data_IF_898788912818
#
_entry.id   IF_898788912818
#
_cell.length_a   1.000
_cell.length_b   1.000
_cell.length_c   1.000
_cell.angle_alpha   90.00
_cell.angle_beta   90.00
_cell.angle_gamma   90.00
#
_symmetry.space_group_name_H-M   'P 1'
#
loop_
_entity.id
_entity.type
_entity.pdbx_description
1 polymer ?
#
# COMPACT_ATOMS: atom_id res chain seq x y z
N UNK A 1 18.44 -22.03 -16.27
CA UNK A 1 18.12 -20.25 -15.48
C UNK A 1 18.68 -20.06 -15.03
N UNK A 2 19.03 -18.77 -15.37
CA UNK A 2 19.65 -17.57 -14.55
C UNK A 2 19.00 -17.35 -13.14
N UNK A 3 19.27 -17.63 -11.90
CA UNK A 3 18.56 -17.88 -10.80
C UNK A 3 18.47 -15.82 -10.52
N UNK A 4 17.38 -15.03 -11.26
CA UNK A 4 16.73 -14.13 -10.91
C UNK A 4 16.06 -13.33 -9.83
N UNK A 5 16.65 -14.12 -9.18
CA UNK A 5 15.55 -13.82 -7.42
C UNK A 5 15.78 -12.32 -7.06
N UNK A 6 16.21 -11.61 -7.45
CA UNK A 6 16.33 -10.21 -7.72
C UNK A 6 14.75 -9.78 -8.95
N UNK A 7 14.93 -10.03 -9.70
CA UNK A 7 13.59 -9.88 -10.62
C UNK A 7 12.50 -10.39 -10.42
N UNK A 8 12.59 -11.46 -9.48
CA UNK A 8 11.22 -12.45 -8.83
C UNK A 8 11.29 -11.71 -7.72
N UNK A 9 11.79 -11.31 -7.10
CA UNK A 9 11.32 -10.59 -5.92
C UNK A 9 10.51 -9.26 -5.85
N UNK A 10 11.07 -7.90 -6.76
CA UNK A 10 10.66 -7.26 -7.94
C UNK A 10 9.42 -7.00 -7.82
N UNK A 11 9.22 -8.02 -9.22
CA UNK A 11 8.03 -8.86 -9.51
C UNK A 11 6.91 -9.08 -8.34
N UNK A 12 7.71 -9.89 -7.72
CA UNK A 12 6.47 -10.50 -6.16
C UNK A 12 5.81 -9.46 -5.97
N UNK A 13 6.87 -8.26 -5.43
CA UNK A 13 6.47 -7.37 -4.53
C UNK A 13 5.23 -5.86 -5.24
N UNK A 14 5.43 -6.01 -5.89
CA UNK A 14 4.66 -5.27 -7.37
C UNK A 14 3.20 -5.86 -7.30
N UNK A 15 3.24 -6.98 -7.33
CA UNK A 15 2.07 -8.04 -7.86
C UNK A 15 1.14 -7.62 -6.42
N UNK A 16 1.97 -7.53 -4.86
CA UNK A 16 1.86 -7.64 -3.72
C UNK A 16 0.97 -6.48 -3.79
N UNK A 17 2.10 -5.64 -3.87
CA UNK A 17 1.54 -3.33 -3.30
C UNK A 17 0.05 -3.55 -4.49
N UNK A 18 0.39 -4.19 -5.48
CA UNK A 18 -1.12 -4.04 -6.81
C UNK A 18 -2.11 -3.97 -5.87
N UNK A 19 -2.07 -5.29 -5.82
CA UNK A 19 -3.45 -5.96 -5.16
C UNK A 19 -3.44 -5.51 -3.79
N UNK A 20 -2.85 -4.69 -2.54
CA UNK A 20 -3.15 -3.93 -1.59
C UNK A 20 -3.90 -3.16 -1.72
N UNK A 21 -3.15 -1.99 -3.12
CA UNK A 21 -3.95 -0.93 -3.60
C UNK A 21 -5.48 -1.05 -4.08
N UNK A 22 -5.57 -1.92 -4.95
CA UNK A 22 -6.82 -2.29 -5.28
C UNK A 22 -8.25 -2.97 -4.34
N UNK A 23 -7.49 -3.46 -3.25
CA UNK A 23 -8.46 -3.46 -2.18
C UNK A 23 -8.62 -2.60 -1.52
N UNK A 24 -7.84 -1.79 -1.35
CA UNK A 24 -7.89 -0.02 -0.12
C UNK A 24 -9.03 0.17 -1.11
N UNK A 25 -8.66 0.62 -2.65
CA UNK A 25 -9.87 2.02 -3.52
C UNK A 25 -11.20 0.88 -3.41
N UNK A 26 -11.36 -0.65 -3.41
CA UNK A 26 -13.17 -0.97 -3.00
C UNK A 26 -13.06 -0.98 -1.64
N UNK A 27 -12.15 -0.80 -0.67
CA UNK A 27 -12.99 -0.21 0.60
C UNK A 27 -13.41 1.15 0.85
N UNK A 28 -12.48 1.84 -0.28
CA UNK A 28 -12.87 3.38 0.10
C UNK A 28 -14.24 3.58 -0.53
N UNK A 29 -14.31 3.02 -2.10
CA UNK A 29 -15.90 3.18 -3.13
C UNK A 29 -16.93 2.50 -1.66
N UNK A 30 -16.55 1.42 -1.19
CA UNK A 30 -17.48 0.38 -0.18
C UNK A 30 -17.93 1.89 1.23
N UNK A 31 -17.21 2.51 1.43
CA UNK A 31 -17.35 3.37 2.35
C UNK A 31 -18.23 4.46 2.02
N UNK A 32 -17.87 4.84 1.26
CA UNK A 32 -18.45 6.64 0.05
C UNK A 32 -20.04 5.75 0.03
N UNK A 33 -20.24 4.46 -0.57
CA UNK A 33 -21.80 3.81 -1.03
C UNK A 33 -22.53 3.76 0.67
N UNK A 34 -21.85 3.58 1.30
CA UNK A 34 -22.92 3.02 2.37
C UNK A 34 -23.05 4.43 3.37
N UNK A 35 -22.19 5.26 3.40
CA UNK A 35 -22.36 6.67 3.74
C UNK A 35 -23.22 7.60 3.01
N UNK A 36 -23.44 7.10 1.55
CA UNK A 36 -24.34 7.73 0.52
C UNK A 36 -23.28 9.47 0.19
N UNK A 37 -22.16 9.31 0.40
CA UNK A 37 -21.46 10.59 0.09
C UNK A 37 -20.38 10.05 -1.01
N UNK A 38 -19.55 11.03 -1.77
CA UNK A 38 -18.86 10.54 -2.70
C UNK A 38 -17.90 10.02 -1.89
N UNK A 39 -16.89 9.50 -2.16
CA UNK A 39 -15.43 8.94 -2.14
C UNK A 39 -14.44 10.15 -1.77
N UNK A 40 -14.51 10.85 -0.57
CA UNK A 40 -13.49 11.92 -0.17
C UNK A 40 -12.31 11.27 0.89
N UNK A 41 -11.49 11.86 0.53
CA UNK A 41 -10.28 11.57 1.43
C UNK A 41 -9.79 13.24 1.62
N UNK A 42 -10.45 13.29 3.07
CA UNK A 42 -9.41 14.56 3.70
C UNK A 42 -8.00 14.75 3.46
N UNK A 43 -7.45 16.35 3.39
CA UNK A 43 -6.31 16.34 3.96
C UNK A 43 -5.41 15.80 4.87
N UNK A 44 -6.07 15.72 6.06
CA UNK A 44 -5.14 15.27 7.03
C UNK A 44 -5.27 13.64 7.24
N UNK A 45 -6.32 13.15 6.55
CA UNK A 45 -6.49 11.33 5.77
C UNK A 45 -5.50 11.47 5.13
N UNK A 46 -5.45 11.76 4.12
CA UNK A 46 -3.95 11.61 3.16
C UNK A 46 -2.29 11.95 3.83
N UNK A 47 -2.09 12.54 4.94
CA UNK A 47 -1.40 13.06 5.49
C UNK A 47 -1.25 11.48 6.27
N UNK A 48 -1.92 10.89 7.46
CA UNK A 48 -2.21 9.63 7.76
C UNK A 48 -1.79 8.40 7.11
N UNK A 49 -2.21 8.09 5.77
CA UNK A 49 -2.29 7.07 4.77
C UNK A 49 -0.63 7.32 4.46
N UNK A 50 -0.28 8.91 3.81
CA UNK A 50 1.20 8.74 3.88
C UNK A 50 2.11 8.25 4.61
N UNK A 51 1.80 8.48 6.15
CA UNK A 51 2.73 8.65 7.06
C UNK A 51 2.74 7.11 7.47
N UNK A 52 1.78 6.35 7.63
CA UNK A 52 1.68 4.50 7.31
C UNK A 52 2.39 4.38 6.37
N UNK A 53 2.32 4.69 5.36
CA UNK A 53 3.14 3.91 4.19
C UNK A 53 4.35 4.38 4.38
N UNK A 54 5.51 5.73 4.76
CA UNK A 54 6.55 6.03 4.87
C UNK A 54 6.89 4.77 6.49
N UNK A 55 6.19 4.89 7.14
CA UNK A 55 6.30 4.14 8.39
C UNK A 55 6.67 2.57 7.94
N UNK A 56 5.84 2.21 7.07
CA UNK A 56 6.42 0.60 6.65
C UNK A 56 7.69 0.52 5.77
N UNK A 57 8.28 1.34 4.88
CA UNK A 57 9.17 1.99 4.24
C UNK A 57 10.50 1.57 5.41
N UNK A 58 10.33 2.85 6.34
CA UNK A 58 11.42 2.93 7.43
C UNK A 58 11.38 1.33 8.31
N UNK A 59 10.28 0.50 8.31
CA UNK A 59 10.23 -0.65 9.34
C UNK A 59 11.27 -1.62 8.44
N UNK A 60 11.24 -1.38 7.18
CA UNK A 60 11.90 -2.95 6.27
C UNK A 60 13.60 -1.98 6.13
N UNK A 61 13.66 -1.00 5.97
CA UNK A 61 15.37 -0.49 5.81
C UNK A 61 15.97 -0.98 6.90
N UNK A 62 15.18 -0.98 8.27
CA UNK A 62 15.45 -0.74 9.89
C UNK A 62 15.54 -2.82 9.77
N UNK A 63 15.14 -3.64 8.64
CA UNK A 63 15.31 -5.25 9.29
C UNK A 63 16.20 -5.44 8.93
N UNK A 64 17.03 -6.53 9.79
CA UNK A 64 18.48 -6.53 9.59
C UNK A 64 19.78 -5.82 9.88
N UNK A 65 19.56 -4.95 10.91
CA UNK A 65 20.69 -3.63 11.47
C UNK A 65 20.67 -4.62 12.80
N UNK A 66 20.82 -5.79 12.93
CA UNK A 66 21.24 -6.33 14.28
C UNK A 66 22.31 -7.65 14.06
#
# INVERSE_FOLDING_TARGET
>A
MENNWKAKTIVTGVVIGAVAGAISAILLIKKAEIEQTAPKLTAGEGIQVGLGLLGLLRMIAGLGTE
#
